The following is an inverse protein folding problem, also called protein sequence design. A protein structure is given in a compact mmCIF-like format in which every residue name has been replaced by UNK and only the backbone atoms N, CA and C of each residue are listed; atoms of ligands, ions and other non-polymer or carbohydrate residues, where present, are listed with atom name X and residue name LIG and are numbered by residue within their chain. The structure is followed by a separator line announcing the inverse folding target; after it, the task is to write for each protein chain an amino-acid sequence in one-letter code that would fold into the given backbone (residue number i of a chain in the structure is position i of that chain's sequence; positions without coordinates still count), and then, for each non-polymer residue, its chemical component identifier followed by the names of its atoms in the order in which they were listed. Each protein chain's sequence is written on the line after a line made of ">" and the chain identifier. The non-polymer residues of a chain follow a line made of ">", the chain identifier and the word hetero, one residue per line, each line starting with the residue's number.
data_IF_238135665418
#
_entry.id   IF_238135665418
#
_cell.length_a   1.000
_cell.length_b   1.000
_cell.length_c   1.000
_cell.angle_alpha   90.00
_cell.angle_beta   90.00
_cell.angle_gamma   90.00
#
_symmetry.space_group_name_H-M   'P 1'
#
loop_
_entity.id
_entity.type
_entity.pdbx_description
1 polymer ?
#
# COMPACT_ATOMS: atom_id res chain seq x y z
N UNK A 1 7.43 -2.68 31.96
CA UNK A 1 7.64 -2.02 30.95
C UNK A 1 6.21 -0.78 30.97
N UNK A 2 5.12 -0.89 30.90
CA UNK A 2 3.94 -0.69 30.99
C UNK A 2 3.32 -0.08 32.73
N UNK A 3 3.58 -1.08 33.69
CA UNK A 3 3.48 -0.85 35.14
C UNK A 3 4.49 0.38 35.31
N UNK A 4 5.79 0.58 35.33
CA UNK A 4 7.16 1.58 35.41
C UNK A 4 6.70 2.63 34.25
N UNK A 5 5.87 2.76 33.24
CA UNK A 5 5.64 3.89 32.68
C UNK A 5 4.36 4.18 33.38
N UNK A 6 3.32 3.75 34.06
CA UNK A 6 1.76 3.96 34.44
C UNK A 6 2.19 4.35 35.47
N UNK A 7 3.55 4.41 36.37
CA UNK A 7 3.95 4.60 37.73
C UNK A 7 4.03 5.75 37.49
N UNK A 8 5.55 6.36 36.68
CA UNK A 8 6.18 7.61 36.46
C UNK A 8 5.53 8.63 35.54
N UNK A 9 4.63 8.53 35.00
CA UNK A 9 4.02 9.00 33.94
C UNK A 9 4.41 9.11 32.54
N UNK A 10 4.04 9.73 32.17
CA UNK A 10 4.35 9.54 30.17
C UNK A 10 5.01 10.55 30.13
N UNK A 11 5.12 11.50 30.52
CA UNK A 11 5.77 13.18 30.50
C UNK A 11 7.05 13.38 31.40
N UNK A 12 8.29 12.06 31.50
CA UNK A 12 9.14 12.22 31.87
C UNK A 12 10.32 11.95 30.46
N UNK A 13 10.73 12.85 30.62
CA UNK A 13 11.87 13.27 29.94
C UNK A 13 12.38 11.77 28.63
N UNK A 14 12.68 10.67 29.19
CA UNK A 14 13.31 9.41 28.51
C UNK A 14 12.18 8.37 28.44
N UNK A 15 10.93 9.01 28.55
CA UNK A 15 10.70 7.72 28.03
C UNK A 15 9.51 8.77 26.33
N UNK A 16 10.01 10.04 26.61
CA UNK A 16 9.24 10.93 25.38
C UNK A 16 10.31 10.74 24.15
N UNK A 17 11.76 10.80 24.65
CA UNK A 17 12.94 10.19 23.71
C UNK A 17 12.58 9.19 23.40
N UNK A 18 12.30 7.91 24.13
CA UNK A 18 11.87 6.18 23.42
C UNK A 18 10.69 6.47 22.71
N UNK A 19 9.53 7.01 23.10
CA UNK A 19 8.22 7.10 22.05
C UNK A 19 9.34 8.03 20.69
N UNK A 20 9.69 8.81 20.70
CA UNK A 20 10.21 9.58 19.37
C UNK A 20 10.88 8.55 18.81
N UNK A 21 11.73 8.28 19.34
CA UNK A 21 12.84 6.99 18.24
C UNK A 21 12.26 6.12 17.58
N UNK A 22 10.82 5.46 18.42
CA UNK A 22 9.87 3.71 18.52
C UNK A 22 9.37 4.52 17.00
N UNK A 23 8.50 6.01 17.32
CA UNK A 23 7.82 6.36 15.96
C UNK A 23 9.02 7.00 14.83
N UNK A 24 9.71 7.05 14.77
CA UNK A 24 10.57 7.77 14.09
C UNK A 24 10.96 5.85 13.15
N UNK A 25 10.96 5.11 13.92
CA UNK A 25 11.81 4.33 13.37
C UNK A 25 10.86 3.00 12.32
N UNK A 26 9.58 2.95 13.85
CA UNK A 26 8.23 2.39 12.60
C UNK A 26 7.93 3.21 11.80
N UNK A 27 7.80 4.94 11.76
CA UNK A 27 7.22 5.78 10.94
C UNK A 27 8.50 5.32 9.07
N UNK A 28 9.80 5.61 9.86
CA UNK A 28 10.87 5.18 8.84
C UNK A 28 10.74 3.71 7.87
N UNK A 29 10.79 2.65 8.34
CA UNK A 29 9.66 1.42 8.09
C UNK A 29 8.78 1.28 7.09
N UNK A 30 7.47 1.99 7.47
CA UNK A 30 6.00 2.01 6.68
C UNK A 30 6.13 3.07 5.98
N UNK A 31 7.67 3.86 5.66
CA UNK A 31 7.25 4.84 4.63
C UNK A 31 6.80 6.05 4.79
N UNK A 32 6.06 6.49 6.44
CA UNK A 32 5.16 7.58 6.47
C UNK A 32 5.53 8.55 6.18
N UNK A 33 4.98 10.15 5.72
CA UNK A 33 5.88 11.17 5.81
C UNK A 33 5.75 11.94 6.90
N UNK A 34 6.85 12.37 7.85
CA UNK A 34 8.01 12.65 6.71
C UNK A 34 9.12 11.63 6.63
N UNK A 35 8.95 10.24 7.39
CA UNK A 35 10.31 9.55 7.00
C UNK A 35 10.12 8.67 5.76
N UNK A 36 9.87 9.34 4.34
CA UNK A 36 9.57 8.31 3.43
C UNK A 36 10.60 8.74 2.50
N UNK A 37 11.61 9.54 2.42
CA UNK A 37 12.64 10.01 1.28
C UNK A 37 12.73 8.85 0.79
N UNK A 38 13.66 7.73 1.40
CA UNK A 38 14.34 6.63 1.23
C UNK A 38 13.66 6.27 0.12
N UNK A 39 12.02 5.43 -0.09
CA UNK A 39 11.72 4.81 -0.78
C UNK A 39 11.55 4.82 -2.17
N UNK A 40 11.33 6.01 -2.82
CA UNK A 40 11.25 6.33 -4.40
C UNK A 40 12.75 5.91 -4.77
N UNK A 41 13.61 6.66 -4.41
CA UNK A 41 15.44 6.38 -4.81
C UNK A 41 15.68 4.67 -4.79
N UNK A 42 15.68 4.37 -3.73
CA UNK A 42 15.70 2.68 -3.34
C UNK A 42 14.76 1.95 -4.31
N UNK A 43 13.94 2.23 -4.65
CA UNK A 43 12.68 1.39 -5.27
C UNK A 43 13.60 1.45 -6.70
N UNK A 44 13.85 2.89 -7.20
CA UNK A 44 14.63 2.66 -8.72
C UNK A 44 15.57 2.12 -8.83
N UNK A 45 16.13 2.70 -7.82
CA UNK A 45 17.85 1.72 -7.82
C UNK A 45 18.34 0.61 -7.67
N UNK A 46 17.03 -0.13 -7.18
CA UNK A 46 17.37 -1.60 -7.00
C UNK A 46 16.42 -2.11 -7.75
N UNK A 47 17.41 -3.81 -7.87
CA UNK A 47 16.17 -4.46 -9.32
C UNK A 47 15.27 -4.57 -8.79
N UNK A 48 14.73 -5.03 -9.77
CA UNK A 48 12.81 -4.67 -9.35
C UNK A 48 12.32 -6.29 -8.82
N UNK A 49 13.14 -7.07 -8.79
CA UNK A 49 12.06 -8.53 -7.31
C UNK A 49 12.76 -7.87 -6.05
N UNK A 50 13.94 -7.14 -5.93
CA UNK A 50 13.90 -6.85 -4.76
C UNK A 50 13.19 -5.58 -4.34
N UNK A 51 12.86 -4.70 -5.38
CA UNK A 51 12.18 -3.57 -5.16
C UNK A 51 10.58 -4.06 -4.61
N UNK A 52 10.38 -5.30 -5.43
CA UNK A 52 8.57 -6.04 -5.10
C UNK A 52 9.05 -6.49 -3.77
N UNK A 53 10.05 -7.09 -2.74
CA UNK A 53 10.01 -7.48 -1.98
C UNK A 53 9.83 -6.63 -0.74
N UNK A 54 10.57 -5.71 -0.65
CA UNK A 54 10.67 -4.43 0.08
C UNK A 54 9.49 -3.44 -0.02
N UNK A 55 8.75 -3.60 -1.37
CA UNK A 55 7.31 -2.77 -1.28
C UNK A 55 6.29 -3.50 -0.32
N UNK A 56 6.52 -4.59 0.17
CA UNK A 56 5.24 -5.37 1.01
C UNK A 56 6.09 -5.72 2.08
N UNK A 57 7.14 -6.74 1.99
CA UNK A 57 7.45 -7.32 3.02
C UNK A 57 7.40 -6.93 4.91
N UNK A 58 8.58 -5.52 4.16
CA UNK A 58 9.03 -4.74 5.28
C UNK A 58 8.01 -4.21 5.98
N UNK A 59 6.86 -3.34 4.84
CA UNK A 59 6.01 -2.64 5.08
C UNK A 59 4.35 -3.42 5.90
N UNK A 60 4.75 -4.59 5.61
CA UNK A 60 3.34 -5.54 6.19
C UNK A 60 4.13 -5.96 7.70
N UNK A 61 5.33 -5.92 8.55
CA UNK A 61 5.61 -6.03 9.33
C UNK A 61 6.23 -4.96 10.01
N UNK A 62 5.88 -3.61 9.36
CA UNK A 62 6.07 -2.62 9.76
C UNK A 62 4.90 -2.30 10.70
N UNK A 63 3.28 -2.28 10.03
CA UNK A 63 2.27 -2.68 10.45
C UNK A 63 1.59 -3.15 11.63
N UNK A 64 2.19 -4.58 11.40
CA UNK A 64 2.42 -5.39 12.61
C UNK A 64 3.03 -5.05 13.89
N UNK A 65 4.23 -4.89 13.39
CA UNK A 65 4.30 -4.08 14.69
C UNK A 65 3.92 -2.76 15.56
N UNK A 66 3.36 -1.87 14.66
CA UNK A 66 2.81 -0.62 14.84
C UNK A 66 1.36 -0.53 15.59
N UNK A 67 0.71 -1.74 15.06
CA UNK A 67 -0.22 -2.42 15.44
C UNK A 67 0.04 -2.74 17.23
N UNK A 68 0.81 -3.63 17.41
CA UNK A 68 1.43 -3.99 18.52
C UNK A 68 2.29 -3.41 19.41
N UNK A 69 2.20 -2.13 19.04
CA UNK A 69 3.40 -1.50 19.99
C UNK A 69 1.78 -0.37 20.58
N UNK A 70 1.26 0.37 19.66
CA UNK A 70 -0.19 1.09 19.68
C UNK A 70 -1.37 0.15 21.09
N UNK A 71 -1.39 -0.80 20.75
CA UNK A 71 -2.34 -1.24 21.36
C UNK A 71 -2.06 -2.05 22.55
N UNK A 72 -0.99 -2.89 22.35
CA UNK A 72 -0.41 -3.56 23.62
C UNK A 72 0.52 -3.12 23.96
N UNK A 73 1.84 -2.07 23.59
CA UNK A 73 2.44 -1.73 24.70
C UNK A 73 2.31 -0.37 25.55
N UNK A 74 1.62 0.42 24.36
CA UNK A 74 1.13 1.56 24.58
C UNK A 74 -0.32 2.08 25.10
N UNK A 75 -1.10 0.60 24.78
CA UNK A 75 -2.51 0.69 25.12
C UNK A 75 -2.91 0.83 26.68
N UNK A 76 -1.84 0.23 27.70
CA UNK A 76 -2.46 0.05 28.97
C UNK A 76 -2.40 2.03 29.32
N UNK A 77 -1.82 2.89 28.96
CA UNK A 77 -1.04 4.37 29.05
C UNK A 77 -2.48 5.39 28.92
N UNK A 78 -3.29 5.02 27.73
CA UNK A 78 -4.46 5.62 27.58
C UNK A 78 -4.49 6.35 26.82
N UNK A 79 -3.23 6.90 26.47
CA UNK A 79 -2.58 8.16 25.33
C UNK A 79 -3.12 7.80 24.09
N UNK A 80 -3.95 9.12 23.49
CA UNK A 80 -4.76 9.10 22.16
C UNK A 80 -3.23 9.78 20.94
N UNK A 81 -3.50 8.25 19.76
CA UNK A 81 -2.87 9.00 18.92
C UNK A 81 -3.37 8.86 17.81
N UNK A 82 -4.84 9.08 17.88
CA UNK A 82 -6.03 9.05 16.91
C UNK A 82 -5.84 10.43 16.28
N UNK A 83 -5.78 11.33 16.43
CA UNK A 83 -5.26 12.74 15.88
C UNK A 83 -4.40 12.86 15.07
N UNK A 84 -2.73 12.30 15.49
CA UNK A 84 -1.94 12.42 15.03
C UNK A 84 -1.43 11.57 13.66
N UNK A 85 -2.16 10.48 14.26
CA UNK A 85 -2.04 9.10 12.79
C UNK A 85 -3.31 9.99 11.93
N UNK A 86 -3.96 10.79 12.08
CA UNK A 86 -5.45 10.28 11.31
C UNK A 86 -4.50 11.58 10.13
N UNK A 87 -3.94 12.83 11.27
CA UNK A 87 -3.06 13.96 10.12
C UNK A 87 -2.17 13.37 9.24
N UNK A 88 -1.65 12.07 9.69
CA UNK A 88 0.07 11.43 9.19
C UNK A 88 -0.44 10.77 7.74
N UNK A 89 -1.47 9.96 8.59
CA UNK A 89 -2.51 9.14 7.21
C UNK A 89 -3.15 10.21 6.39
N UNK A 90 -3.16 11.27 6.52
CA UNK A 90 -4.01 12.61 5.39
C UNK A 90 -2.90 13.11 4.82
N UNK A 91 -1.77 13.30 5.26
CA UNK A 91 -0.32 13.96 4.50
C UNK A 91 0.36 12.91 4.09
N UNK A 92 0.56 11.58 4.66
CA UNK A 92 1.09 10.34 3.30
C UNK A 92 0.42 10.07 2.13
N UNK A 93 -1.27 9.65 2.35
CA UNK A 93 -1.65 9.17 1.50
C UNK A 93 -1.89 10.58 0.11
N UNK A 94 -1.97 11.99 0.68
CA UNK A 94 -1.90 13.32 -0.25
C UNK A 94 -0.57 13.95 -0.94
N UNK A 95 0.37 13.80 -0.21
CA UNK A 95 1.59 13.51 -0.53
C UNK A 95 2.36 12.57 -1.89
N UNK A 96 1.90 11.44 -1.06
CA UNK A 96 2.33 10.33 -2.11
C UNK A 96 1.29 10.51 -3.64
N UNK A 97 0.14 10.22 -3.74
CA UNK A 97 -0.62 10.56 -4.53
C UNK A 97 -0.09 11.94 -5.40
N UNK A 98 0.16 12.84 -5.42
CA UNK A 98 0.40 14.41 -5.81
C UNK A 98 1.77 14.15 -6.84
N UNK A 99 2.48 13.56 -6.17
CA UNK A 99 4.48 12.94 -6.81
C UNK A 99 3.63 12.25 -7.78
N UNK A 100 3.23 11.14 -6.96
CA UNK A 100 2.69 9.72 -8.44
C UNK A 100 2.55 10.84 -9.84
N UNK A 101 1.66 11.44 -9.43
CA UNK A 101 1.11 12.22 -10.77
C UNK A 101 2.28 12.79 -11.63
N UNK A 102 3.04 12.90 -11.08
CA UNK A 102 4.47 13.89 -11.77
C UNK A 102 5.40 13.03 -12.00
N UNK A 103 5.26 11.72 -11.84
CA UNK A 103 6.13 10.86 -12.31
C UNK A 103 6.23 10.26 -13.76
N UNK A 104 7.40 10.06 -14.07
CA UNK A 104 7.70 9.70 -15.67
C UNK A 104 8.35 8.23 -15.48
N UNK A 105 8.45 7.90 -14.49
CA UNK A 105 9.05 6.26 -14.39
C UNK A 105 7.93 5.36 -13.42
N UNK A 106 8.06 4.47 -13.73
CA UNK A 106 6.27 3.31 -13.69
C UNK A 106 7.34 2.98 -12.14
N UNK A 107 8.30 2.33 -12.00
CA UNK A 107 9.00 2.14 -10.70
C UNK A 107 8.98 3.20 -9.78
N UNK A 108 9.24 4.40 -10.05
CA UNK A 108 9.06 5.69 -9.35
C UNK A 108 7.78 5.99 -8.92
N UNK A 109 6.82 5.51 -9.74
CA UNK A 109 5.49 6.01 -9.73
C UNK A 109 4.80 5.03 -8.49
N UNK A 110 5.07 3.97 -8.56
CA UNK A 110 5.10 2.74 -8.26
C UNK A 110 5.13 3.13 -6.47
N UNK A 111 6.57 3.54 -6.22
CA UNK A 111 6.94 3.94 -5.03
C UNK A 111 6.26 5.15 -4.38
N UNK A 112 5.93 5.93 -5.16
CA UNK A 112 5.22 7.21 -4.62
C UNK A 112 3.67 6.55 -4.26
N UNK A 113 3.09 5.63 -4.59
CA UNK A 113 1.82 4.97 -5.15
C UNK A 113 1.93 4.02 -3.19
N UNK A 114 2.97 3.26 -3.56
CA UNK A 114 3.23 2.77 -2.14
C UNK A 114 3.47 3.16 -0.86
N UNK A 115 3.97 4.81 -0.89
CA UNK A 115 3.60 5.94 -0.02
C UNK A 115 1.92 5.89 0.43
N UNK A 116 1.56 6.39 -0.80
CA UNK A 116 0.15 6.85 -0.98
C UNK A 116 -0.91 5.13 -0.10
N UNK A 117 -0.76 4.28 -0.54
CA UNK A 117 -0.97 3.09 0.34
C UNK A 117 -0.99 3.17 1.75
N UNK A 118 0.56 3.55 1.97
CA UNK A 118 0.84 3.39 3.82
C UNK A 118 -0.31 4.32 4.49
N UNK A 119 -0.38 5.59 3.38
CA UNK A 119 -1.47 6.42 4.30
C UNK A 119 -2.95 6.11 4.21
N UNK A 120 -3.51 5.14 3.69
CA UNK A 120 -4.57 4.57 3.83
C UNK A 120 -4.69 3.44 4.88
N UNK A 121 -3.58 2.77 4.93
CA UNK A 121 -3.25 1.64 6.12
C UNK A 121 -3.13 2.51 7.38
N UNK A 122 -2.71 3.44 7.33
CA UNK A 122 -2.50 4.12 8.53
C UNK A 122 -4.06 5.38 9.27
N UNK A 123 -5.06 5.88 7.97
CA UNK A 123 -6.06 5.19 8.55
C UNK A 123 -6.86 4.83 9.51
N UNK A 124 -6.51 3.39 9.01
CA UNK A 124 -7.20 2.68 9.53
C UNK A 124 -6.42 2.39 11.11
N UNK A 125 -5.33 2.39 11.80
CA UNK A 125 -4.44 2.38 12.43
C UNK A 125 -4.86 3.45 13.46
N UNK A 126 -5.31 4.74 12.99
CA UNK A 126 -5.80 5.68 13.59
C UNK A 126 -7.34 5.60 14.16
N UNK A 127 -8.07 4.35 13.81
CA UNK A 127 -9.15 4.28 14.30
C UNK A 127 -8.90 3.11 14.70
N UNK A 128 -7.60 2.36 15.20
CA UNK A 128 -7.73 1.10 16.04
C UNK A 128 -8.57 0.72 17.32
N UNK A 129 -8.79 2.58 18.14
CA UNK A 129 -9.40 2.41 19.61
C UNK A 129 -11.00 1.97 18.69
N UNK A 130 -11.75 2.38 17.97
CA UNK A 130 -13.09 2.28 17.56
C UNK A 130 -13.44 0.66 18.00
N UNK A 131 -12.25 0.24 17.69
CA UNK A 131 -12.66 -1.84 17.95
C UNK A 131 -12.01 -2.58 16.78
N UNK A 132 -12.32 -3.69 16.86
CA UNK A 132 -11.05 -4.85 16.07
C UNK A 132 -11.44 -4.89 15.06
N UNK A 133 -12.38 -4.10 14.50
CA UNK A 133 -12.92 -3.74 12.45
C UNK A 133 -11.83 -2.71 12.20
N UNK A 134 -11.20 -2.10 12.46
CA UNK A 134 -9.97 -0.97 12.72
C UNK A 134 -8.60 -1.87 12.42
N UNK A 135 -8.59 -2.69 13.33
CA UNK A 135 -7.49 -3.43 12.91
C UNK A 135 -7.55 -5.16 12.13
N UNK A 136 -8.26 -5.41 11.94
CA UNK A 136 -9.16 -6.51 10.50
C UNK A 136 -8.67 -5.61 9.30
N UNK A 137 -9.21 -4.04 8.98
CA UNK A 137 -8.96 -3.22 8.41
C UNK A 137 -7.42 -3.07 7.92
N UNK A 138 -6.39 -2.73 8.79
CA UNK A 138 -5.28 -2.77 8.95
C UNK A 138 -4.78 -4.09 7.87
N UNK A 139 -5.08 -5.42 8.50
CA UNK A 139 -4.50 -6.73 8.28
C UNK A 139 -5.09 -6.66 6.61
N UNK A 140 -6.20 -6.57 6.86
CA UNK A 140 -6.84 -6.55 4.94
C UNK A 140 -6.01 -6.16 4.30
N UNK A 141 -6.17 -4.99 4.23
CA UNK A 141 -5.86 -3.90 3.28
C UNK A 141 -3.69 -4.29 3.38
N UNK A 142 -2.77 -4.73 4.25
CA UNK A 142 -1.66 -5.13 3.87
C UNK A 142 -1.33 -6.06 3.26
N UNK A 143 -2.62 -7.27 3.15
CA UNK A 143 -2.84 -8.49 2.45
C UNK A 143 -3.01 -8.02 0.93
N UNK A 144 -4.23 -7.03 0.57
CA UNK A 144 -4.78 -6.79 -0.65
C UNK A 144 -3.71 -6.19 -0.91
N UNK A 145 -3.27 -5.31 -0.65
CA UNK A 145 -1.65 -4.41 -1.35
C UNK A 145 -0.81 -5.09 -1.55
N UNK A 146 -0.51 -6.42 -0.58
CA UNK A 146 0.53 -7.44 -1.10
C UNK A 146 0.40 -7.65 -2.54
N UNK A 147 -0.77 -8.23 -2.22
CA UNK A 147 -1.29 -8.97 -3.44
C UNK A 147 -1.38 -8.37 -5.15
N UNK A 148 -1.94 -7.35 -4.85
CA UNK A 148 -1.75 -6.04 -5.72
C UNK A 148 0.18 -5.62 -6.49
N UNK A 149 0.14 -5.19 -5.40
CA UNK A 149 1.52 -4.43 -5.57
C UNK A 149 2.52 -5.78 -6.09
N UNK A 150 2.78 -6.98 -5.31
CA UNK A 150 3.64 -8.03 -6.34
C UNK A 150 3.44 -8.27 -7.48
N UNK A 151 2.25 -8.03 -7.60
CA UNK A 151 1.48 -8.33 -8.66
C UNK A 151 1.83 -7.26 -9.34
N UNK A 152 2.11 -5.90 -9.63
CA UNK A 152 2.33 -5.01 -10.39
C UNK A 152 3.90 -4.95 -10.62
N UNK A 153 4.79 -5.12 -9.61
CA UNK A 153 5.79 -5.32 -9.77
C UNK A 153 6.65 -6.91 -10.40
N UNK A 154 5.58 -7.82 -10.22
CA UNK A 154 5.66 -9.02 -11.11
C UNK A 154 5.95 -8.86 -12.83
N UNK A 155 4.55 -7.96 -12.90
CA UNK A 155 4.41 -7.58 -14.38
C UNK A 155 5.72 -6.55 -14.54
N UNK A 156 6.13 -5.78 -14.09
CA UNK A 156 7.25 -4.82 -14.44
C UNK A 156 8.48 -6.12 -14.58
N UNK A 157 9.04 -7.08 -13.62
CA UNK A 157 9.70 -7.72 -13.98
C UNK A 157 9.71 -8.69 -15.41
N UNK A 158 8.34 -8.96 -15.63
CA UNK A 158 7.73 -9.66 -16.61
C UNK A 158 8.38 -9.13 -18.24
N UNK A 159 8.28 -7.42 -18.13
CA UNK A 159 8.54 -6.30 -19.11
C UNK A 159 9.88 -6.50 -19.39
N UNK A 160 10.70 -6.72 -18.17
CA UNK A 160 12.11 -6.49 -18.07
C UNK A 160 13.15 -7.38 -18.06
N UNK A 161 12.98 -7.99 -18.63
CA UNK A 161 13.90 -9.91 -18.79
C UNK A 161 14.80 -9.35 -20.57
N UNK A 162 15.20 -8.13 -20.59
CA UNK A 162 15.95 -7.82 -22.11
C UNK A 162 16.82 -6.80 -21.31
N UNK A 163 17.23 -6.15 -20.10
CA UNK A 163 17.74 -5.25 -19.69
C UNK A 163 17.75 -3.17 -20.37
N UNK A 164 15.96 -3.56 -20.72
CA UNK A 164 16.15 -2.02 -20.62
C UNK A 164 15.94 -1.99 -18.95
N UNK A 165 17.01 -0.97 -18.85
CA UNK A 165 16.95 -0.04 -17.59
C UNK A 165 15.51 1.16 -17.21
N UNK A 166 14.91 0.85 -16.57
CA UNK A 166 13.95 1.74 -16.04
C UNK A 166 12.76 2.01 -17.20
N UNK A 167 11.60 1.31 -16.46
CA UNK A 167 10.35 1.23 -17.16
C UNK A 167 9.67 2.70 -17.17
N UNK A 168 10.09 3.77 -18.10
CA UNK A 168 9.18 4.87 -18.68
C UNK A 168 8.34 4.74 -18.84
N UNK A 169 7.77 5.47 -18.64
CA UNK A 169 5.90 5.61 -19.31
C UNK A 169 5.61 5.26 -20.72
N UNK A 170 6.89 6.18 -21.33
CA UNK A 170 7.04 5.94 -22.70
C UNK A 170 7.18 4.22 -23.35
N UNK A 171 8.06 3.60 -22.87
CA UNK A 171 8.09 2.37 -23.20
C UNK A 171 6.91 1.33 -22.96
N UNK A 172 6.13 1.84 -22.31
CA UNK A 172 4.66 1.11 -22.19
C UNK A 172 3.81 1.30 -23.38
N UNK A 173 4.26 2.29 -24.29
CA UNK A 173 3.39 2.88 -25.49
C UNK A 173 3.09 1.46 -26.60
N UNK A 174 1.56 0.77 -26.52
CA UNK A 174 1.42 0.16 -27.54
C UNK A 174 1.60 -1.76 -27.17
N UNK A 175 2.05 -0.94 -25.47
CA UNK A 175 2.60 -2.66 -25.01
C UNK A 175 1.60 -3.79 -25.12
N UNK A 176 0.15 -3.33 -24.86
CA UNK A 176 -0.79 -4.20 -25.11
C UNK A 176 -1.13 -4.73 -26.52
N UNK A 177 -0.70 -4.20 -27.33
CA UNK A 177 -0.65 -5.29 -28.81
C UNK A 177 0.53 -6.32 -28.89
N UNK A 178 1.65 -5.80 -27.75
CA UNK A 178 2.55 -6.62 -28.21
C UNK A 178 2.53 -8.00 -27.19
N UNK A 179 2.38 -7.58 -25.59
CA UNK A 179 2.47 -8.63 -24.52
C UNK A 179 0.75 -8.88 -23.67
N UNK A 180 -0.27 -9.29 -24.72
CA UNK A 180 -1.43 -8.78 -23.90
C UNK A 180 -1.56 -9.33 -22.75
N UNK A 181 -1.12 -10.75 -22.76
CA UNK A 181 -1.26 -11.16 -21.57
C UNK A 181 -0.67 -10.24 -20.06
N UNK A 182 0.42 -10.35 -20.80
CA UNK A 182 1.48 -9.33 -19.51
C UNK A 182 0.31 -7.46 -19.21
N UNK A 183 0.40 -6.80 -20.27
CA UNK A 183 -0.70 -6.03 -20.36
C UNK A 183 -1.71 -5.88 -19.53
N UNK A 184 -2.65 -6.63 -19.88
CA UNK A 184 -3.93 -7.51 -19.07
C UNK A 184 -3.53 -7.59 -17.61
N UNK A 185 -2.71 -8.42 -17.03
CA UNK A 185 -2.28 -8.81 -15.58
C UNK A 185 -2.40 -7.18 -14.79
N UNK A 186 -1.33 -6.29 -15.64
CA UNK A 186 -1.03 -5.66 -15.66
C UNK A 186 -1.90 -4.19 -14.93
N UNK A 187 -2.55 -4.20 -16.17
CA UNK A 187 -4.45 -3.50 -16.11
C UNK A 187 -4.74 -3.48 -14.78
N UNK A 188 -5.18 -5.30 -14.52
CA UNK A 188 -5.78 -5.75 -13.41
C UNK A 188 -5.18 -5.25 -12.03
N UNK A 189 -4.03 -5.51 -11.99
CA UNK A 189 -3.05 -4.68 -10.88
C UNK A 189 -3.34 -3.07 -10.04
N UNK A 190 -3.18 -2.42 -11.66
CA UNK A 190 -3.60 -0.94 -11.43
C UNK A 190 -4.78 -0.37 -11.11
N UNK A 191 -5.71 -1.10 -11.46
CA UNK A 191 -7.35 -1.12 -11.41
C UNK A 191 -7.24 -1.58 -10.10
N UNK A 192 -6.91 -2.66 -9.98
CA UNK A 192 -7.34 -2.92 -8.41
C UNK A 192 -6.03 -1.87 -7.23
N UNK A 193 -5.31 -1.82 -7.56
CA UNK A 193 -4.64 0.06 -6.90
C UNK A 193 -5.50 0.68 -6.63
N UNK A 194 -5.99 1.91 -7.65
CA UNK A 194 -7.26 2.49 -7.72
C UNK A 194 -7.70 2.24 -6.93
N UNK A 195 -8.74 0.88 -6.96
CA UNK A 195 -9.89 0.39 -5.81
C UNK A 195 -10.86 0.45 -6.60
N UNK A 196 -11.16 0.32 -8.17
CA UNK A 196 -12.32 -0.05 -8.63
C UNK A 196 -13.08 -1.45 -8.87
N UNK A 197 -14.18 -1.72 -8.26
CA UNK A 197 -14.79 -3.04 -8.30
C UNK A 197 -14.53 -3.56 -9.88
N UNK A 198 -14.75 -4.69 -9.70
CA UNK A 198 -15.09 -5.75 -8.67
C UNK A 198 -13.50 -6.04 -8.17
N UNK A 199 -12.55 -5.48 -7.74
CA UNK A 199 -11.29 -5.71 -7.61
C UNK A 199 -11.34 -5.84 -5.88
N UNK A 200 -10.38 -6.58 -5.19
CA UNK A 200 -9.73 -6.67 -4.03
C UNK A 200 -9.43 -5.35 -3.41
N UNK A 201 -8.89 -4.49 -4.35
CA UNK A 201 -8.42 -3.30 -3.56
C UNK A 201 -9.09 -1.93 -3.46
N UNK A 202 -10.94 -2.70 -4.06
CA UNK A 202 -12.01 -1.82 -3.92
C UNK A 202 -12.14 -2.00 -2.51
N UNK A 203 -12.16 -3.52 -2.19
CA UNK A 203 -13.04 -3.95 -1.55
C UNK A 203 -11.90 -3.25 0.27
N UNK A 204 -10.49 -3.39 0.08
CA UNK A 204 -9.47 -2.79 1.00
C UNK A 204 -9.79 -1.12 1.59
N UNK A 205 -9.68 -0.47 0.44
CA UNK A 205 -10.31 0.79 0.84
C UNK A 205 -11.83 0.96 0.98
N UNK A 206 -12.97 0.35 1.09
CA UNK A 206 -13.88 0.16 1.82
C UNK A 206 -14.03 -0.33 3.10
N UNK A 207 -13.61 -1.48 3.33
CA UNK A 207 -13.64 -2.04 4.42
C UNK A 207 -12.43 -0.62 5.73
N UNK A 208 -11.58 -0.32 5.52
CA UNK A 208 -11.19 1.45 6.09
C UNK A 208 -11.76 2.29 6.40
N UNK A 209 -13.09 2.59 5.29
CA UNK A 209 -14.26 3.86 5.78
C UNK A 209 -14.68 3.44 7.06
N UNK A 210 -15.25 2.36 7.07
CA UNK A 210 -16.45 1.85 8.17
C UNK A 210 -15.56 2.15 9.39
N UNK A 211 -14.30 1.92 9.97
CA UNK A 211 -13.88 1.99 11.01
C UNK A 211 -13.01 3.86 11.26
N UNK A 212 -13.21 4.32 10.60
CA UNK A 212 -12.83 5.44 10.59
C UNK A 212 -13.81 6.28 10.66
N UNK A 213 -15.21 6.08 10.20
CA UNK A 213 -16.50 6.70 10.66
C UNK A 213 -16.55 6.42 11.69
N UNK A 214 -16.85 5.11 12.42
CA UNK A 214 -16.79 4.94 13.89
C UNK A 214 -16.20 5.47 14.69
N UNK A 215 -14.74 5.71 14.40
CA UNK A 215 -13.64 6.63 15.29
C UNK A 215 -14.07 8.72 15.25
N UNK A 216 -15.05 8.44 14.53
CA UNK A 216 -15.26 10.03 14.77
C UNK A 216 -14.45 10.95 13.40
N UNK A 217 -13.65 9.92 12.47
CA UNK A 217 -13.08 10.56 11.29
C UNK A 217 -13.50 10.99 10.39
N UNK A 218 -14.93 11.52 10.28
CA UNK A 218 -15.36 11.30 8.78
C UNK A 218 -14.51 12.13 8.09
N UNK A 219 -14.09 13.45 8.39
CA UNK A 219 -13.31 14.22 7.53
C UNK A 219 -12.02 13.08 6.96
N UNK A 220 -11.33 12.59 7.15
CA UNK A 220 -10.36 11.28 7.09
C UNK A 220 -11.08 10.43 5.82
N UNK A 221 -12.48 9.86 5.93
CA UNK A 221 -12.93 9.39 5.10
C UNK A 221 -12.83 10.40 3.48
N UNK A 222 -13.69 11.59 3.74
CA UNK A 222 -13.54 12.59 2.38
C UNK A 222 -12.19 12.10 2.33
N UNK A 223 -11.37 12.55 3.07
CA UNK A 223 -9.74 12.86 2.07
C UNK A 223 -9.02 11.00 1.61
N UNK A 224 -10.02 9.97 2.16
CA UNK A 224 -9.71 9.08 1.42
C UNK A 224 -10.42 8.86 -0.05
N UNK A 225 -11.50 9.55 -0.22
CA UNK A 225 -12.15 9.25 -1.44
C UNK A 225 -11.59 10.44 -2.26
N UNK A 226 -11.34 11.25 -1.96
CA UNK A 226 -10.56 12.57 -2.42
C UNK A 226 -9.33 11.70 -3.35
N UNK A 227 -8.61 10.91 -2.40
CA UNK A 227 -7.23 10.83 -3.23
C UNK A 227 -7.05 9.53 -3.92
N UNK A 228 -8.89 8.52 -3.72
CA UNK A 228 -8.58 7.68 -4.52
C UNK A 228 -9.16 7.82 -5.71
N UNK A 229 -9.85 8.99 -6.16
CA UNK A 229 -9.63 9.81 -7.30
C UNK A 229 -8.28 10.16 -8.02
N UNK A 230 -7.50 10.50 -7.45
CA UNK A 230 -6.50 11.38 -7.99
C UNK A 230 -5.19 10.12 -7.99
N UNK A 231 -5.51 8.38 -7.59
CA UNK A 231 -4.54 7.50 -7.99
C UNK A 231 -5.01 7.24 -9.02
N UNK A 232 -6.64 7.43 -9.43
CA UNK A 232 -7.12 6.75 -10.92
C UNK A 232 -6.28 7.47 -11.60
N UNK A 233 -6.43 8.79 -12.17
CA UNK A 233 -5.72 9.78 -12.93
C UNK A 233 -3.70 8.89 -13.39
N UNK A 234 -3.26 8.77 -12.22
CA UNK A 234 -1.48 8.20 -12.51
C UNK A 234 -1.51 6.80 -13.31
N UNK A 235 -2.56 5.84 -12.60
CA UNK A 235 -2.97 4.34 -12.82
C UNK A 235 -3.42 4.36 -14.20
N UNK A 236 -4.78 5.06 -14.66
CA UNK A 236 -5.24 4.75 -15.83
C UNK A 236 -4.42 5.83 -16.72
N UNK A 237 -3.38 6.35 -16.57
CA UNK A 237 -2.24 7.31 -17.22
C UNK A 237 -1.61 6.10 -18.21
N UNK A 238 -1.21 4.76 -17.14
CA UNK A 238 -0.03 3.68 -17.50
C UNK A 238 -1.49 2.85 -18.71
N UNK A 239 -2.43 2.57 -17.45
CA UNK A 239 -3.50 1.59 -18.97
C UNK A 239 -3.60 2.05 -20.22
N UNK A 240 -3.52 3.58 -20.22
CA UNK A 240 -3.94 4.10 -21.80
C UNK A 240 -2.51 4.24 -22.24
N UNK A 241 -1.64 4.40 -22.16
CA UNK A 241 -0.48 4.25 -22.53
C UNK A 241 -0.57 3.41 -22.69
N UNK A 242 -0.37 1.59 -22.56
CA UNK A 242 -0.37 0.47 -22.46
C UNK A 242 -1.29 0.20 -24.04
N UNK A 243 -2.16 0.64 -24.21
CA UNK A 243 -3.82 0.39 -25.02
C UNK A 243 -3.83 1.23 -26.35
N UNK A 244 -3.63 2.74 -25.67
CA UNK A 244 -3.99 3.96 -27.28
C UNK A 244 -2.67 4.52 -27.82
N UNK A 245 -1.75 4.27 -27.10
CA UNK A 245 -0.58 5.23 -27.65
C UNK A 245 0.19 3.76 -28.72
N UNK A 246 0.61 4.49 -29.75
CA UNK A 246 1.16 3.45 -30.82
C UNK A 246 3.12 3.37 -30.20
N UNK A 247 3.88 2.58 -31.46
CA UNK A 247 4.75 1.52 -30.99
C UNK A 247 5.63 2.49 -31.29
N UNK A 248 6.26 3.01 -30.09
CA UNK A 248 7.40 4.02 -30.65
C UNK A 248 8.93 3.36 -31.79
N UNK A 249 8.87 1.94 -30.80
CA UNK A 249 10.18 1.00 -31.99
C UNK A 249 10.17 -0.18 -31.39
N UNK A 250 10.23 -1.06 -32.66
CA UNK A 250 10.15 -2.59 -33.04
C UNK A 250 11.26 -3.03 -31.82
N UNK A 251 10.80 -3.25 -30.37
CA UNK A 251 11.58 -4.12 -29.40
C UNK A 251 11.10 -5.52 -29.65
N UNK A 252 12.33 -6.89 -29.52
CA UNK A 252 11.74 -8.04 -29.59
C UNK A 252 10.57 -7.98 -29.14
N UNK A 253 9.94 -9.45 -29.19
CA UNK A 253 8.95 -10.23 -28.32
C UNK A 253 9.78 -11.03 -26.88
N UNK A 254 9.55 -11.10 -26.19
CA UNK A 254 10.74 -11.74 -24.89
C UNK A 254 10.00 -12.39 -24.97
N UNK A 255 10.60 -13.30 -24.45
CA UNK A 255 10.28 -15.08 -23.88
C UNK A 255 10.14 -15.16 -22.69
N UNK A 256 8.76 -14.93 -22.36
CA UNK A 256 8.78 -15.12 -20.55
C UNK A 256 8.85 -16.53 -20.02
N UNK A 257 9.15 -16.65 -19.12
CA UNK A 257 9.63 -17.86 -18.15
C UNK A 257 7.77 -18.46 -17.51
N UNK A 258 7.16 -19.75 -18.00
CA UNK A 258 6.24 -20.37 -18.09
C UNK A 258 5.73 -19.55 -16.24
N UNK A 259 6.85 -20.14 -15.59
CA UNK A 259 6.70 -20.22 -14.39
C UNK A 259 5.81 -18.64 -13.85
N UNK A 260 6.91 -17.61 -14.11
CA UNK A 260 6.29 -15.86 -14.15
C UNK A 260 4.93 -16.30 -15.19
N UNK A 261 4.34 -16.59 -15.86
CA UNK A 261 3.13 -16.22 -16.51
C UNK A 261 2.54 -16.98 -15.55
N UNK A 262 2.21 -18.27 -15.19
CA UNK A 262 1.42 -19.00 -14.36
C UNK A 262 1.16 -18.24 -13.20
N UNK A 263 2.23 -17.77 -12.00
CA UNK A 263 1.83 -16.93 -11.12
C UNK A 263 1.45 -15.60 -12.01
N UNK A 264 1.30 -14.76 -12.36
CA UNK A 264 0.71 -13.53 -12.62
C UNK A 264 -0.54 -14.06 -13.10
N UNK A 265 -1.20 -15.07 -13.40
CA UNK A 265 -2.20 -15.39 -14.07
C UNK A 265 -3.09 -15.98 -12.66
N UNK A 266 -2.68 -16.93 -11.81
CA UNK A 266 -2.49 -17.25 -10.52
C UNK A 266 -3.37 -15.78 -9.73
N UNK A 267 -2.20 -14.83 -9.63
CA UNK A 267 -2.13 -13.43 -9.22
C UNK A 267 -3.17 -12.72 -9.62
N UNK A 268 -3.40 -12.35 -10.78
CA UNK A 268 -4.50 -11.53 -11.36
C UNK A 268 -6.20 -11.99 -11.04
N UNK A 269 -6.26 -13.62 -11.36
CA UNK A 269 -7.46 -14.24 -10.39
C UNK A 269 -7.76 -14.11 -9.25
N UNK A 270 -6.73 -13.94 -8.34
CA UNK A 270 -6.83 -13.63 -6.59
C UNK A 270 -7.21 -12.37 -6.72
N UNK A 271 -6.73 -11.50 -7.27
CA UNK A 271 -7.62 -10.13 -7.23
C UNK A 271 -8.78 -9.69 -7.71
N UNK A 272 -9.20 -10.50 -8.35
CA UNK A 272 -10.85 -10.06 -8.83
C UNK A 272 -11.69 -11.52 -8.20
N UNK A 273 -11.03 -12.28 -8.00
CA UNK A 273 -11.94 -13.05 -7.01
C UNK A 273 -11.89 -13.22 -5.48
N UNK A 274 -11.27 -12.02 -4.73
CA UNK A 274 -11.17 -12.31 -3.59
C UNK A 274 -11.52 -10.53 -3.24
N UNK A 275 -11.94 -9.78 -4.64
CA UNK A 275 -12.48 -8.92 -4.72
C UNK A 275 -14.08 -9.20 -4.84
N UNK A 276 -14.54 -9.86 -5.48
CA UNK A 276 -16.30 -10.47 -5.58
C UNK A 276 -16.23 -11.07 -4.06
N UNK A 277 -15.26 -12.05 -3.52
CA UNK A 277 -15.70 -12.91 -2.20
C UNK A 277 -14.53 -12.87 -0.95
N UNK A 278 -14.83 -11.38 -0.25
CA UNK A 278 -13.87 -11.15 0.78
C UNK A 278 -14.30 -11.91 2.18
N UNK A 279 -15.25 -12.19 2.33
CA UNK A 279 -15.50 -12.53 3.54
C UNK A 279 -14.98 -13.29 4.15
N UNK A 280 -13.89 -14.72 3.68
CA UNK A 280 -13.04 -15.47 4.23
C UNK A 280 -12.29 -14.83 4.98
N UNK A 281 -11.12 -13.86 4.07
CA UNK A 281 -10.15 -13.49 4.22
C UNK A 281 -10.24 -12.15 5.59
N UNK A 282 -11.59 -11.32 5.58
CA UNK A 282 -11.91 -10.44 6.31
C UNK A 282 -11.90 -11.17 7.72
N UNK A 283 -12.73 -12.36 7.47
CA UNK A 283 -12.98 -12.92 8.57
C UNK A 283 -12.33 -13.29 9.55
N UNK A 284 -10.59 -14.26 8.97
CA UNK A 284 -9.19 -14.21 9.17
C UNK A 284 -8.48 -12.70 9.88
N UNK A 285 -9.03 -11.96 9.42
CA UNK A 285 -8.32 -10.55 9.57
C UNK A 285 -8.97 -9.99 10.90
N UNK A 286 -9.81 -10.37 11.56
CA UNK A 286 -10.79 -9.99 12.16
C UNK A 286 -10.42 -10.62 13.65
N UNK A 287 -10.39 -12.32 13.24
CA UNK A 287 -10.32 -12.92 14.04
C UNK A 287 -8.42 -12.44 14.67
N UNK A 288 -7.68 -12.47 13.76
CA UNK A 288 -6.54 -12.07 13.92
C UNK A 288 -6.15 -10.53 15.16
N UNK A 289 -7.30 -10.05 14.57
CA UNK A 289 -7.30 -8.11 15.35
C UNK A 289 -7.52 -8.37 17.07
N UNK A 290 -8.57 -8.94 17.28
CA UNK A 290 -9.77 -9.44 18.20
C UNK A 290 -8.84 -9.44 19.52
N UNK A 291 -7.90 -10.27 19.55
CA UNK A 291 -7.06 -10.15 20.59
C UNK A 291 -6.22 -9.09 20.91
N UNK A 292 -5.92 -7.84 19.79
CA UNK A 292 -5.02 -6.64 20.16
C UNK A 292 -5.79 -5.42 21.11
N UNK A 293 -7.16 -5.74 21.09
CA UNK A 293 -8.61 -5.00 21.47
C UNK A 293 -8.51 -4.89 23.40
N UNK A 294 -8.02 -6.77 23.62
CA UNK A 294 -8.55 -7.01 24.60
C UNK A 294 -7.30 -6.25 25.95
#
# INVERSE_FOLDING_TARGET
>A
MANVLARQGIANGPTIVALALVTVGLGFKAAIVPFHQWTPDAYDGAPTPATAFMSVGPKAAAFAAILRVLLGALGPLGVDWSAVLAILAAVTMTGGNIVALAQTNTKRMLAYSSIAHTGYILAAVAAAKAGPSAGAAVLFYVFAYGLMNLGAFACLLYFDLEGTRGASLDELNGFGRRQPFGALAFAIFLISLTGIPPTIGFVAKFVVIQPVLDAGLAWLAVVIALNAVLAAFYYLRVVVRMYMYDVEEKVPRLASGRALSVSLGIASFAVIVLGILPNSIYQWALQAAQPLVR
#
